data_IF_111196432229
#
_entry.id   IF_111196432229
#
_cell.length_a   1.000
_cell.length_b   1.000
_cell.length_c   1.000
_cell.angle_alpha   90.00
_cell.angle_beta   90.00
_cell.angle_gamma   90.00
#
_symmetry.space_group_name_H-M   'P 1'
#
loop_
_entity.id
_entity.type
_entity.pdbx_description
1 polymer ?
#
# COMPACT_ATOMS: atom_id res chain seq x y z
N UNK A 1 -16.09 -10.15 -11.32
CA UNK A 1 -15.99 -9.56 -9.67
C UNK A 1 -14.79 -10.13 -9.38
N UNK A 2 -14.15 -10.23 -8.18
CA UNK A 2 -13.11 -10.82 -7.43
C UNK A 2 -13.29 -11.47 -6.73
N UNK A 3 -13.19 -13.18 -6.77
CA UNK A 3 -13.61 -14.10 -5.85
C UNK A 3 -12.93 -13.61 -4.46
N UNK A 4 -13.30 -13.63 -3.55
CA UNK A 4 -12.33 -13.24 -2.04
C UNK A 4 -13.51 -13.58 -1.11
N UNK A 5 -13.06 -13.85 0.05
CA UNK A 5 -12.94 -14.68 1.26
C UNK A 5 -12.69 -13.14 2.47
N UNK A 6 -13.38 -12.57 2.96
CA UNK A 6 -13.09 -11.46 4.37
C UNK A 6 -13.81 -12.18 5.40
N UNK A 7 -12.84 -11.89 6.34
CA UNK A 7 -12.95 -12.32 7.72
C UNK A 7 -12.63 -11.12 8.17
N UNK A 8 -13.72 -10.39 9.54
CA UNK A 8 -13.32 -10.25 10.85
C UNK A 8 -12.69 -10.67 11.27
N UNK A 9 -11.85 -9.86 12.19
CA UNK A 9 -10.87 -10.97 13.61
C UNK A 9 -10.52 -10.13 14.72
N UNK A 10 -11.57 -10.11 15.10
CA UNK A 10 -11.95 -9.81 16.89
C UNK A 10 -11.17 -10.51 18.12
N UNK A 11 -11.37 -12.14 18.04
CA UNK A 11 -10.90 -12.95 18.96
C UNK A 11 -9.53 -13.26 18.77
N UNK A 12 -8.63 -13.47 20.36
CA UNK A 12 -7.54 -14.07 20.33
C UNK A 12 -7.19 -15.27 19.41
N UNK A 13 -7.88 -16.04 19.30
CA UNK A 13 -8.14 -17.40 18.75
C UNK A 13 -7.97 -17.25 17.00
N UNK A 14 -9.39 -16.36 16.93
CA UNK A 14 -8.74 -15.88 15.51
C UNK A 14 -7.64 -15.25 15.38
N UNK A 15 -6.96 -14.08 15.81
CA UNK A 15 -5.77 -13.79 15.30
C UNK A 15 -4.43 -14.89 15.36
N UNK A 16 -4.39 -16.21 16.25
CA UNK A 16 -3.72 -17.22 16.09
C UNK A 16 -3.53 -17.85 14.98
N UNK A 17 -4.99 -18.05 14.27
CA UNK A 17 -5.48 -18.97 13.47
C UNK A 17 -5.20 -17.96 11.83
N UNK A 18 -5.49 -16.69 11.96
CA UNK A 18 -4.48 -15.43 11.06
C UNK A 18 -2.65 -15.60 10.77
N UNK A 19 -2.26 -15.55 11.61
CA UNK A 19 -1.20 -15.08 12.06
C UNK A 19 -0.35 -16.35 11.25
N UNK A 20 -0.72 -17.78 11.50
CA UNK A 20 -0.22 -19.08 11.33
C UNK A 20 -0.34 -18.80 9.66
N UNK A 21 -1.71 -18.96 9.29
CA UNK A 21 -1.60 -18.46 7.45
C UNK A 21 -1.24 -17.49 6.71
N UNK A 22 -0.48 -16.26 7.43
CA UNK A 22 0.11 -15.24 7.15
C UNK A 22 1.75 -15.41 6.94
N UNK A 23 2.02 -16.22 7.44
CA UNK A 23 3.35 -16.91 7.75
C UNK A 23 3.88 -17.91 6.53
N UNK A 24 3.00 -18.23 6.01
CA UNK A 24 2.85 -18.85 4.71
C UNK A 24 2.80 -18.57 3.26
N UNK A 25 2.63 -17.32 3.64
CA UNK A 25 1.94 -16.36 2.15
C UNK A 25 3.55 -15.71 1.80
N UNK A 26 3.59 -15.52 0.52
CA UNK A 26 4.83 -15.15 -0.42
C UNK A 26 4.52 -13.32 0.19
N UNK A 27 3.79 -13.12 -0.11
CA UNK A 27 3.42 -11.63 -0.02
C UNK A 27 1.51 -11.40 0.52
N UNK A 28 1.68 -10.14 0.92
CA UNK A 28 0.94 -9.42 1.75
C UNK A 28 0.56 -8.32 1.48
N UNK A 29 -0.67 -7.60 1.05
CA UNK A 29 -1.21 -5.96 0.80
C UNK A 29 -1.13 -6.15 2.10
N UNK A 30 -1.39 -4.98 3.03
CA UNK A 30 -1.09 -4.23 4.07
C UNK A 30 -1.62 -2.79 4.09
N UNK A 31 -2.71 -2.49 5.17
CA UNK A 31 -3.27 -1.01 5.03
C UNK A 31 -3.40 -0.90 6.42
N UNK A 32 -3.94 0.26 7.24
CA UNK A 32 -3.97 0.49 8.02
C UNK A 32 -5.26 1.76 8.82
N UNK A 33 -6.43 1.49 9.43
CA UNK A 33 -7.00 2.88 9.84
C UNK A 33 -6.65 3.06 11.20
N UNK A 34 -6.63 4.89 11.09
CA UNK A 34 -6.41 5.04 12.08
C UNK A 34 -7.46 6.14 12.87
N UNK A 35 -7.59 6.17 14.47
CA UNK A 35 -8.51 6.54 14.86
C UNK A 35 -8.18 8.39 15.81
N UNK A 36 -8.57 9.43 15.94
CA UNK A 36 -7.81 10.46 16.67
C UNK A 36 -6.62 11.21 15.97
N UNK A 37 -6.56 10.78 14.95
CA UNK A 37 -5.19 11.21 14.22
C UNK A 37 -4.78 12.61 13.97
N UNK A 38 -5.76 13.67 14.79
CA UNK A 38 -5.36 14.95 14.97
C UNK A 38 -4.59 15.07 15.87
N UNK A 39 -3.61 14.67 17.28
CA UNK A 39 -3.64 14.40 17.90
C UNK A 39 -2.65 13.23 18.18
N UNK A 40 -1.16 13.19 18.27
CA UNK A 40 -0.14 11.73 18.22
C UNK A 40 -0.34 11.10 19.84
N UNK A 41 -0.83 11.76 20.64
CA UNK A 41 -0.50 11.11 22.24
C UNK A 41 -1.98 10.31 22.17
N UNK A 42 -3.13 10.16 21.22
CA UNK A 42 -4.36 9.94 21.54
C UNK A 42 -4.30 8.95 20.42
N UNK A 43 -4.01 9.16 19.06
CA UNK A 43 -4.23 8.54 17.89
C UNK A 43 -3.72 6.88 18.28
N UNK A 44 -5.05 6.10 17.60
CA UNK A 44 -4.97 4.44 18.37
C UNK A 44 -4.73 4.18 16.54
N UNK A 45 -4.35 3.13 16.13
CA UNK A 45 -4.86 2.33 15.11
C UNK A 45 -6.50 1.35 15.50
N UNK A 46 -7.02 1.52 14.26
CA UNK A 46 -8.23 1.08 14.97
C UNK A 46 -8.77 -0.23 14.00
N UNK A 47 -8.02 -0.58 12.61
CA UNK A 47 -8.09 -1.23 11.72
C UNK A 47 -6.91 -1.66 11.32
N UNK A 48 -6.73 -3.16 10.57
CA UNK A 48 -5.27 -3.55 10.09
C UNK A 48 -6.24 -4.43 9.12
N UNK A 49 -5.82 -3.66 7.91
CA UNK A 49 -6.25 -4.66 6.59
C UNK A 49 -5.29 -5.33 6.17
N UNK A 50 -5.48 -6.89 5.80
CA UNK A 50 -4.72 -7.77 5.08
C UNK A 50 -5.38 -8.58 4.23
N UNK A 51 -4.83 -8.30 2.81
CA UNK A 51 -4.65 -9.23 1.69
C UNK A 51 -3.66 -9.99 1.26
N UNK A 52 -4.06 -11.14 1.21
CA UNK A 52 -2.96 -12.57 0.88
C UNK A 52 -3.74 -13.28 -0.18
N UNK A 53 -2.56 -13.98 -0.31
CA UNK A 53 -3.05 -15.64 -1.68
C UNK A 53 -2.63 -16.90 -0.33
N UNK A 54 -3.59 -17.59 -0.13
CA UNK A 54 -3.92 -19.19 -0.20
C UNK A 54 -4.21 -19.94 -1.21
N UNK A 55 -2.77 -20.29 -1.78
CA UNK A 55 -2.89 -21.39 -3.00
C UNK A 55 -3.25 -20.14 -3.93
N UNK A 56 -4.33 -21.00 -4.95
CA UNK A 56 -5.57 -19.56 -5.97
C UNK A 56 -5.86 -18.96 -5.26
N UNK A 57 -6.61 -18.83 -4.20
CA UNK A 57 -7.74 -17.86 -3.43
C UNK A 57 -7.02 -17.17 -3.05
N UNK A 58 -8.07 -15.65 -3.25
CA UNK A 58 -7.50 -14.44 -2.64
C UNK A 58 -8.06 -14.67 -0.84
N UNK A 59 -7.86 -14.05 0.21
CA UNK A 59 -8.59 -13.61 1.62
C UNK A 59 -7.54 -12.48 2.22
N UNK A 60 -9.23 -11.93 2.62
CA UNK A 60 -9.03 -10.77 3.28
C UNK A 60 -9.25 -10.91 4.64
N UNK A 61 -8.44 -10.41 5.57
CA UNK A 61 -8.80 -10.39 6.77
C UNK A 61 -8.73 -8.88 7.30
N UNK A 62 -9.52 -8.35 8.32
CA UNK A 62 -9.96 -7.08 9.04
C UNK A 62 -9.29 -7.50 10.20
N UNK A 63 -8.75 -7.06 10.82
CA UNK A 63 -8.23 -7.25 12.25
C UNK A 63 -8.82 -5.81 13.08
N UNK A 64 -9.34 -6.34 13.96
CA UNK A 64 -10.15 -5.49 15.01
C UNK A 64 -8.75 -4.61 16.21
N UNK A 65 -8.30 -3.55 15.86
CA UNK A 65 -7.24 -2.90 16.81
C UNK A 65 -7.48 -2.89 18.63
N UNK A 66 -8.94 -2.59 18.54
CA UNK A 66 -9.45 -1.98 19.90
C UNK A 66 -9.87 -2.80 20.65
N UNK A 67 -10.20 -4.09 20.03
CA UNK A 67 -10.60 -5.16 20.51
C UNK A 67 -9.76 -6.07 22.10
N UNK A 68 -8.66 -5.44 22.49
CA UNK A 68 -7.92 -5.53 23.23
C UNK A 68 -6.71 -7.05 22.95
N UNK A 69 -6.49 -7.13 21.28
CA UNK A 69 -5.77 -8.63 20.97
C UNK A 69 -4.07 -7.53 21.23
N UNK A 70 -3.68 -8.98 21.39
CA UNK A 70 -2.11 -9.08 21.23
C UNK A 70 -1.69 -9.07 19.82
N UNK A 71 -1.33 -8.10 19.54
CA UNK A 71 -1.30 -7.83 18.30
C UNK A 71 0.53 -7.80 17.43
N UNK A 72 1.36 -7.92 19.07
CA UNK A 72 2.43 -8.47 18.79
C UNK A 72 2.48 -9.86 17.94
N UNK A 73 1.92 -10.60 17.76
CA UNK A 73 1.25 -11.50 17.07
C UNK A 73 1.71 -11.83 15.61
N UNK A 74 1.45 -10.37 14.77
CA UNK A 74 1.52 -10.16 13.79
C UNK A 74 2.76 -9.35 13.32
N UNK A 75 4.04 -9.83 14.11
CA UNK A 75 5.60 -9.69 13.86
C UNK A 75 5.97 -10.29 13.42
N UNK A 76 5.78 -11.64 13.23
CA UNK A 76 6.54 -12.72 12.99
C UNK A 76 6.25 -12.98 11.41
N UNK A 77 4.76 -12.70 11.10
CA UNK A 77 4.71 -12.27 9.18
C UNK A 77 4.84 -10.90 8.77
N UNK A 78 4.83 -10.11 9.48
CA UNK A 78 4.73 -8.77 9.23
C UNK A 78 6.51 -7.98 9.37
N UNK A 79 7.55 -8.78 9.81
CA UNK A 79 8.91 -8.63 9.94
C UNK A 79 9.62 -9.67 9.22
N UNK A 80 9.15 -10.43 8.51
CA UNK A 80 9.67 -11.71 8.06
C UNK A 80 10.16 -10.96 6.83
N UNK A 81 11.39 -11.46 6.27
CA UNK A 81 11.88 -11.37 5.26
C UNK A 81 11.48 -12.56 3.90
N UNK A 82 11.38 -13.21 4.62
CA UNK A 82 10.26 -14.32 3.59
C UNK A 82 8.90 -13.92 2.99
N UNK A 83 8.39 -13.05 3.13
CA UNK A 83 6.99 -12.10 3.37
C UNK A 83 6.95 -11.01 2.64
N UNK A 84 7.34 -10.59 1.28
CA UNK A 84 6.84 -9.19 1.01
C UNK A 84 5.12 -8.64 1.05
N UNK A 85 5.57 -7.28 2.08
CA UNK A 85 4.67 -6.30 1.82
C UNK A 85 4.34 -5.28 1.50
N UNK A 86 3.33 -5.49 0.37
CA UNK A 86 2.85 -4.33 -0.45
C UNK A 86 1.93 -3.60 0.53
N UNK A 87 2.37 -2.33 0.57
CA UNK A 87 1.41 -1.13 0.68
C UNK A 87 1.47 0.25 -0.05
N UNK A 88 0.90 0.78 0.27
CA UNK A 88 0.53 1.98 -0.87
C UNK A 88 0.88 3.47 0.05
N UNK A 89 1.80 4.00 -0.03
CA UNK A 89 2.62 4.94 0.85
C UNK A 89 3.17 4.30 1.98
N UNK A 90 4.22 3.61 2.27
CA UNK A 90 4.08 2.92 3.54
C UNK A 90 5.03 3.36 4.43
N UNK A 91 5.24 4.64 4.15
CA UNK A 91 5.98 5.61 5.56
C UNK A 91 4.87 6.03 6.49
N UNK A 92 3.34 5.86 6.21
CA UNK A 92 2.13 6.38 7.01
C UNK A 92 2.27 4.90 7.58
N UNK A 93 1.58 3.84 7.45
CA UNK A 93 1.47 2.40 8.00
C UNK A 93 2.86 2.11 8.60
N UNK A 94 3.76 2.24 7.93
CA UNK A 94 5.11 1.31 8.82
C UNK A 94 5.68 2.19 10.47
N UNK A 95 5.28 3.53 9.81
CA UNK A 95 5.43 4.10 11.45
C UNK A 95 4.32 3.79 12.38
N UNK A 96 2.87 4.00 12.16
CA UNK A 96 2.22 3.51 12.97
C UNK A 96 2.09 2.09 13.53
N UNK A 97 2.80 1.22 13.21
CA UNK A 97 2.85 -0.29 13.39
C UNK A 97 4.18 -0.30 14.22
N UNK A 98 5.01 0.07 14.06
CA UNK A 98 6.38 0.55 14.60
C UNK A 98 5.88 1.35 16.14
N UNK A 99 4.74 2.25 16.14
CA UNK A 99 5.08 3.45 17.05
C UNK A 99 3.81 2.40 18.13
N UNK A 100 2.74 1.91 17.70
CA UNK A 100 1.82 1.35 18.48
C UNK A 100 1.96 -0.01 19.03
N UNK A 101 2.85 -0.67 18.20
CA UNK A 101 2.82 -2.45 17.75
C UNK A 101 4.05 -3.07 18.11
N UNK A 102 5.25 -2.06 18.03
CA UNK A 102 6.47 -2.33 17.82
C UNK A 102 6.89 -2.93 16.83
N UNK A 103 6.12 -3.34 15.74
CA UNK A 103 6.48 -4.02 14.67
C UNK A 103 7.25 -3.64 13.24
N UNK A 104 7.96 -4.03 13.18
CA UNK A 104 8.85 -3.22 11.84
C UNK A 104 8.52 -3.81 10.69
N UNK A 105 7.56 -3.53 9.68
CA UNK A 105 7.30 -4.03 8.98
C UNK A 105 8.51 -4.07 7.29
N UNK A 106 8.70 -5.13 7.21
CA UNK A 106 9.81 -5.42 6.39
C UNK A 106 9.61 -7.24 5.66
N UNK A 107 10.50 -7.19 4.37
CA UNK A 107 10.28 -5.99 3.30
C UNK A 107 9.50 -5.31 3.02
N UNK A 108 8.96 -4.56 2.34
CA UNK A 108 8.06 -3.49 1.80
C UNK A 108 8.44 -3.40 0.31
N UNK A 109 7.38 -3.70 -0.43
CA UNK A 109 6.98 -2.97 -1.80
C UNK A 109 6.10 -1.62 -1.29
N UNK A 110 6.99 -0.49 -1.59
CA UNK A 110 5.67 0.21 -1.62
C UNK A 110 5.21 1.02 -3.12
N UNK A 111 4.06 0.47 -2.88
CA UNK A 111 3.03 0.90 -4.33
C UNK A 111 2.76 2.30 -4.78
N UNK A 112 3.06 3.10 -3.94
CA UNK A 112 3.28 4.84 -4.51
C UNK A 112 4.68 5.08 -4.90
N UNK A 113 5.96 4.49 -4.57
CA UNK A 113 6.75 4.88 -5.40
C UNK A 113 7.19 4.03 -6.20
N UNK A 114 6.60 2.57 -6.64
CA UNK A 114 6.62 1.77 -7.91
C UNK A 114 5.94 2.69 -8.93
N UNK A 115 4.63 3.67 -8.87
CA UNK A 115 3.68 4.19 -9.35
C UNK A 115 4.41 5.68 -10.10
N UNK A 116 5.16 6.17 -9.06
CA UNK A 116 6.00 7.34 -9.40
C UNK A 116 7.39 7.04 -10.03
N UNK A 117 7.95 5.49 -9.85
CA UNK A 117 9.06 5.87 -10.84
C UNK A 117 8.35 5.16 -12.29
N UNK A 118 7.26 4.92 -12.25
CA UNK A 118 6.92 4.48 -13.53
C UNK A 118 6.76 5.42 -14.70
N UNK A 119 6.00 6.35 -13.78
CA UNK A 119 5.46 7.91 -14.65
C UNK A 119 6.50 8.39 -14.62
N UNK A 120 7.74 8.50 -13.92
CA UNK A 120 9.13 9.35 -14.58
C UNK A 120 10.19 8.88 -15.71
N UNK A 121 10.04 7.05 -15.36
CA UNK A 121 10.07 6.13 -16.83
C UNK A 121 9.60 6.33 -18.28
N UNK A 122 7.81 6.54 -18.12
CA UNK A 122 6.84 7.20 -19.03
C UNK A 122 7.42 8.30 -19.67
N UNK A 123 7.66 9.15 -19.25
CA UNK A 123 7.70 10.67 -19.28
C UNK A 123 8.56 10.76 -20.76
N UNK A 124 8.02 11.68 -22.16
CA UNK A 124 9.45 11.80 -22.90
C UNK A 124 10.17 12.84 -22.31
N UNK A 125 11.16 12.06 -22.17
CA UNK A 125 12.83 13.10 -22.12
C UNK A 125 13.47 12.80 -21.07
N UNK A 126 13.24 11.31 -19.97
CA UNK A 126 14.03 11.03 -19.29
C UNK A 126 15.67 10.61 -19.52
N UNK A 127 15.74 10.57 -21.07
CA UNK A 127 17.62 10.26 -21.04
C UNK A 127 18.18 11.83 -21.81
N UNK A 128 17.98 12.91 -21.53
CA UNK A 128 18.48 13.89 -21.49
C UNK A 128 19.32 14.16 -20.62
N UNK A 129 20.74 14.03 -20.18
CA UNK A 129 22.07 14.53 -19.16
C UNK A 129 21.28 16.15 -18.89
N UNK A 130 20.99 16.32 -17.18
CA UNK A 130 20.91 17.59 -16.98
C UNK A 130 22.09 17.97 -17.09
N UNK A 131 22.01 19.67 -17.58
CA UNK A 131 23.12 20.33 -18.13
C UNK A 131 24.12 20.90 -16.70
N UNK A 132 25.30 20.85 -16.99
CA UNK A 132 26.72 21.08 -15.87
C UNK A 132 26.11 22.67 -16.02
N UNK A 133 25.73 22.97 -15.02
CA UNK A 133 26.35 24.36 -14.14
C UNK A 133 27.10 24.47 -14.32
N UNK A 134 28.11 24.96 -14.75
CA UNK A 134 29.43 25.43 -14.07
C UNK A 134 29.05 27.11 -13.92
N UNK A 135 28.96 27.26 -12.06
CA UNK A 135 28.99 28.25 -11.86
C UNK A 135 29.49 28.21 -10.17
N UNK A 136 30.87 28.66 -10.13
CA UNK A 136 31.91 28.40 -8.75
C UNK A 136 32.12 29.87 -9.45
N UNK A 137 31.42 30.77 -8.01
CA UNK A 137 32.01 32.02 -7.31
C UNK A 137 31.15 31.92 -5.99
N UNK A 138 32.23 32.25 -5.40
CA UNK A 138 31.52 31.88 -3.81
C UNK A 138 31.49 33.38 -2.79
N UNK A 139 31.01 33.49 -1.84
CA UNK A 139 30.56 34.53 -0.96
C UNK A 139 30.43 33.86 0.50
N UNK A 140 31.75 34.84 1.41
CA UNK A 140 31.62 34.19 2.66
C UNK A 140 30.49 34.52 3.62
N UNK A 141 30.20 34.12 4.49
CA UNK A 141 29.55 34.10 5.73
C UNK A 141 29.01 35.68 6.69
N UNK A 142 27.80 35.44 6.41
CA UNK A 142 27.30 35.87 8.01
C UNK A 142 25.99 35.18 8.82
N UNK A 143 26.40 34.94 9.68
CA UNK A 143 25.33 34.53 11.24
C UNK A 143 24.12 35.43 10.89
N UNK A 144 22.79 35.34 10.80
CA UNK A 144 21.67 36.04 11.94
C UNK A 144 20.92 34.73 12.54
N UNK A 145 20.45 35.28 13.77
CA UNK A 145 19.65 34.22 14.51
C UNK A 145 18.11 34.12 14.11
N UNK A 146 17.21 33.39 15.02
CA UNK A 146 15.78 33.27 14.82
C UNK A 146 14.92 33.82 14.97
N UNK A 147 14.04 34.04 14.28
CA UNK A 147 12.23 34.88 14.31
C UNK A 147 11.24 34.03 12.94
N UNK A 148 10.40 33.81 13.38
CA UNK A 148 9.13 34.56 12.90
C UNK A 148 8.89 33.81 11.17
N UNK A 149 8.77 32.90 10.93
CA UNK A 149 6.60 32.66 10.72
C UNK A 149 5.81 32.84 10.02
N UNK A 150 4.88 32.70 9.51
CA UNK A 150 3.69 33.39 8.28
C UNK A 150 4.12 33.00 6.99
N UNK A 151 3.27 32.14 6.53
CA UNK A 151 2.68 32.10 4.66
C UNK A 151 2.29 30.73 4.20
N UNK A 152 1.80 30.03 4.54
CA UNK A 152 -0.14 29.89 3.91
C UNK A 152 -0.21 28.65 3.44
N UNK A 153 -1.10 27.93 3.85
CA UNK A 153 -1.99 26.47 2.96
C UNK A 153 -3.48 26.61 3.60
N UNK A 154 -3.73 27.27 2.83
CA UNK A 154 -5.59 27.20 2.14
C UNK A 154 -5.64 25.77 1.34
N UNK A 155 -6.59 25.48 2.05
CA UNK A 155 -7.63 24.01 1.42
C UNK A 155 -7.02 22.63 0.71
N UNK A 156 -7.55 21.54 1.13
CA UNK A 156 -8.26 20.95 0.45
C UNK A 156 -9.24 19.96 1.43
N UNK A 157 -10.49 19.74 1.03
CA UNK A 157 -11.79 19.06 1.28
C UNK A 157 -11.51 18.09 0.26
N UNK A 158 -12.04 17.17 0.96
CA UNK A 158 -12.72 15.60 0.83
C UNK A 158 -11.93 14.96 -0.41
N UNK A 159 -11.69 13.60 -0.23
CA UNK A 159 -11.87 12.80 -1.02
C UNK A 159 -12.03 11.17 -0.20
N UNK A 160 -12.95 10.66 -0.27
CA UNK A 160 -13.63 9.43 0.59
C UNK A 160 -12.53 8.16 -0.79
N UNK A 161 -12.13 7.35 0.00
CA UNK A 161 -11.30 6.09 -0.89
C UNK A 161 -11.89 5.34 -0.57
N UNK A 162 -12.46 5.08 -2.08
CA UNK A 162 -13.10 3.43 -2.25
C UNK A 162 -11.75 2.73 -2.83
N UNK A 163 -12.15 1.04 -2.39
CA UNK A 163 -11.14 0.34 -1.99
C UNK A 163 -10.66 -0.21 -3.27
N UNK A 164 -9.23 0.37 -3.94
CA UNK A 164 -8.71 -0.20 -5.19
C UNK A 164 -7.95 -1.23 -4.81
N UNK A 165 -8.21 -2.40 -4.77
CA UNK A 165 -7.44 -4.03 -4.59
C UNK A 165 -6.99 -4.02 -6.00
N UNK A 166 -5.66 -3.38 -5.59
CA UNK A 166 -4.17 -4.03 -6.94
C UNK A 166 -3.99 -5.85 -6.94
N UNK A 167 -4.34 -6.04 -8.09
CA UNK A 167 -4.18 -7.42 -8.08
C UNK A 167 -2.51 -7.78 -8.15
N UNK A 168 -1.81 -8.42 -7.35
CA UNK A 168 -0.27 -8.70 -7.62
C UNK A 168 -0.43 -9.98 -8.50
N UNK A 169 0.22 -9.67 -9.80
CA UNK A 169 0.66 -11.18 -10.76
C UNK A 169 2.10 -11.93 -10.15
N UNK A 170 1.27 -13.04 -10.18
CA UNK A 170 2.83 -14.11 -10.06
C UNK A 170 3.97 -14.08 -11.20
N UNK A 171 5.01 -14.64 -10.89
CA UNK A 171 6.18 -14.27 -12.66
C UNK A 171 5.23 -15.13 -13.76
N UNK A 172 4.41 -15.75 -13.77
CA UNK A 172 4.39 -16.89 -14.98
C UNK A 172 3.31 -16.79 -15.82
N UNK A 173 2.23 -15.40 -15.55
CA UNK A 173 1.23 -14.95 -16.85
C UNK A 173 1.82 -14.68 -17.76
N UNK A 174 2.29 -15.45 -19.28
CA UNK A 174 2.04 -14.74 -20.45
C UNK A 174 0.85 -14.50 -20.99
N UNK A 175 1.14 -13.23 -21.77
CA UNK A 175 -0.31 -12.07 -21.83
C UNK A 175 -1.42 -12.87 -23.02
N UNK A 176 -2.43 -12.51 -23.06
CA UNK A 176 -3.16 -11.98 -23.51
C UNK A 176 -4.09 -10.52 -23.44
N UNK A 177 -3.93 -9.39 -23.69
CA UNK A 177 -4.31 -7.79 -23.70
C UNK A 177 -5.79 -8.05 -24.94
N UNK A 178 -6.88 -7.81 -24.03
CA UNK A 178 -8.32 -7.25 -24.48
C UNK A 178 -8.26 -5.77 -24.76
N UNK A 179 -8.83 -5.09 -25.40
CA UNK A 179 -9.14 -3.64 -25.35
C UNK A 179 -10.90 -3.82 -25.03
N UNK A 180 -10.84 -3.42 -24.26
CA UNK A 180 -12.55 -2.91 -23.90
C UNK A 180 -12.74 -1.97 -24.44
N UNK A 181 -13.79 -1.13 -25.02
CA UNK A 181 -13.78 0.44 -25.14
C UNK A 181 -15.43 0.61 -24.70
N UNK A 182 -15.73 1.61 -23.55
CA UNK A 182 -17.36 1.46 -23.27
C UNK A 182 -17.44 2.81 -24.06
N UNK A 183 -18.14 2.61 -24.94
CA UNK A 183 -19.33 3.41 -25.60
C UNK A 183 -20.45 3.32 -25.56
N UNK A 184 -21.74 3.81 -25.28
CA UNK A 184 -22.59 3.08 -25.44
C UNK A 184 -23.64 2.53 -25.96
N UNK A 185 -24.48 2.04 -25.85
CA UNK A 185 -25.27 0.80 -27.00
C UNK A 185 -24.72 -0.63 -27.20
N UNK A 186 -25.73 -1.03 -26.60
CA UNK A 186 -25.27 -3.02 -26.73
C UNK A 186 -25.52 -3.12 -28.41
N UNK A 187 -24.75 -4.48 -28.62
CA UNK A 187 -25.36 -5.46 -28.92
C UNK A 187 -24.88 -7.02 -29.25
N UNK A 188 -26.16 -7.88 -29.76
CA UNK A 188 -26.10 -8.75 -29.32
C UNK A 188 -25.59 -9.80 -30.55
N UNK A 189 -24.93 -11.02 -29.70
CA UNK A 189 -24.11 -12.45 -30.08
C UNK A 189 -23.29 -12.27 -31.08
N UNK A 190 -22.40 -13.55 -31.07
CA UNK A 190 -22.31 -14.76 -31.30
C UNK A 190 -21.21 -15.98 -30.98
N UNK A 191 -21.56 -16.79 -30.60
CA UNK A 191 -20.20 -17.64 -31.00
C UNK A 191 -19.84 -18.35 -32.12
N UNK A 192 -18.62 -18.67 -32.22
CA UNK A 192 -18.41 -19.36 -33.12
C UNK A 192 -16.96 -20.32 -32.79
N UNK A 193 -17.55 -21.66 -33.20
CA UNK A 193 -16.45 -22.60 -33.00
C UNK A 193 -15.60 -22.83 -34.33
N UNK A 194 -14.68 -23.29 -33.84
CA UNK A 194 -13.38 -23.89 -34.70
C UNK A 194 -12.19 -23.80 -35.34
N UNK A 195 -11.06 -24.48 -35.13
CA UNK A 195 -10.76 -26.12 -35.00
C UNK A 195 -9.73 -26.05 -34.75
N UNK A 196 -9.18 -27.63 -34.43
CA UNK A 196 -8.19 -28.52 -34.41
C UNK A 196 -6.88 -27.47 -33.78
#
# INVERSE_FOLDING_TARGET
MLDFNLKLVGGPQELIALTARLESAPALALDIETVNWWDRRVERVALIQLAFREGHRLRVAVVDALAGLDLERLRAPLESGAVTKAIHNAAYDATRLLRHFRIRASPIHDTMLAARRRETLLAPGAGADPPRSTARQGRTARRLGPASAHREATALRGAGRGLHAVAVRGPDDEGVVRRLSTAGGGPVATNVAAAK
#
